data_IF_562331898375
#
_entry.id   IF_562331898375
#
_cell.length_a   1.000
_cell.length_b   1.000
_cell.length_c   1.000
_cell.angle_alpha   90.00
_cell.angle_beta   90.00
_cell.angle_gamma   90.00
#
_symmetry.space_group_name_H-M   'P 1'
#
loop_
_entity.id
_entity.type
_entity.pdbx_description
1 polymer ?
#
# COMPACT_ATOMS: atom_id res chain seq x y z
N UNK A 1 -8.67 -7.55 -11.63
CA UNK A 1 -9.29 -8.89 -11.55
C UNK A 1 -9.76 -8.59 -9.98
N UNK A 2 -9.37 -8.26 -8.87
CA UNK A 2 -10.31 -8.58 -7.72
C UNK A 2 -11.30 -7.77 -7.73
N UNK A 3 -11.05 -6.36 -7.40
CA UNK A 3 -12.46 -5.14 -7.88
C UNK A 3 -13.03 -5.48 -8.87
N UNK A 4 -12.97 -6.30 -9.84
CA UNK A 4 -14.10 -6.47 -10.66
C UNK A 4 -14.72 -7.89 -10.70
N UNK A 5 -14.22 -8.79 -9.28
CA UNK A 5 -14.63 -10.16 -9.35
C UNK A 5 -15.13 -10.32 -7.89
N UNK A 6 -14.86 -9.50 -6.79
CA UNK A 6 -15.00 -9.97 -5.21
C UNK A 6 -15.91 -8.28 -4.96
N UNK A 7 -16.59 -8.96 -3.90
CA UNK A 7 -17.71 -7.40 -2.97
C UNK A 7 -16.35 -7.09 -2.31
N UNK A 8 -16.87 -5.86 -1.68
CA UNK A 8 -16.28 -5.09 -0.70
C UNK A 8 -16.38 -6.09 0.53
N UNK A 9 -15.45 -6.41 1.02
CA UNK A 9 -15.27 -7.89 2.70
C UNK A 9 -15.28 -8.44 2.40
N UNK A 10 -15.66 -9.08 0.93
CA UNK A 10 -15.37 -10.42 0.79
C UNK A 10 -13.91 -11.03 0.61
N UNK A 11 -13.74 -11.98 1.72
CA UNK A 11 -12.51 -13.39 1.74
C UNK A 11 -12.82 -14.56 0.90
N UNK A 12 -12.00 -14.92 0.12
CA UNK A 12 -11.48 -16.03 -0.38
C UNK A 12 -10.27 -16.66 -0.13
N UNK A 13 -10.38 -17.75 1.14
CA UNK A 13 -9.33 -18.54 1.29
C UNK A 13 -8.72 -19.09 -0.06
N UNK A 14 -7.32 -19.08 0.23
CA UNK A 14 -6.27 -19.71 -0.62
C UNK A 14 -5.85 -20.90 0.17
N UNK A 15 -4.89 -20.75 1.30
CA UNK A 15 -4.66 -21.58 2.12
C UNK A 15 -4.94 -21.52 3.55
N UNK A 16 -4.90 -22.76 4.94
CA UNK A 16 -4.45 -22.29 5.87
C UNK A 16 -3.41 -20.62 6.16
N UNK A 17 -3.73 -19.71 6.99
CA UNK A 17 -2.91 -18.89 7.44
C UNK A 17 -3.10 -17.60 6.31
N UNK A 18 -4.19 -17.80 5.10
CA UNK A 18 -3.95 -17.08 4.12
C UNK A 18 -4.81 -16.76 3.31
N UNK A 19 -5.79 -15.50 3.02
CA UNK A 19 -6.93 -15.31 2.15
C UNK A 19 -6.69 -14.37 1.26
N UNK A 20 -7.15 -14.31 0.49
CA UNK A 20 -7.54 -13.17 -0.27
C UNK A 20 -9.01 -12.61 0.01
N UNK A 21 -8.62 -11.74 0.08
CA UNK A 21 -9.76 -10.02 0.44
C UNK A 21 -10.03 -8.66 -0.26
N UNK A 22 -10.76 -8.25 0.04
CA UNK A 22 -11.03 -7.15 -1.13
C UNK A 22 -11.41 -5.82 0.07
N UNK A 23 -10.37 -4.73 0.44
CA UNK A 23 -10.57 -4.33 1.37
C UNK A 23 -10.40 -2.63 0.47
N UNK A 24 -11.12 -1.63 1.13
CA UNK A 24 -10.18 0.03 0.64
C UNK A 24 -10.13 0.61 2.33
N UNK A 25 -8.54 0.76 2.03
CA UNK A 25 -7.91 1.38 2.84
C UNK A 25 -7.72 2.79 2.34
N UNK A 26 -8.35 3.59 3.14
CA UNK A 26 -8.22 5.55 3.27
C UNK A 26 -7.39 5.76 4.00
N UNK A 27 -6.45 5.22 5.02
CA UNK A 27 -5.96 5.49 5.64
C UNK A 27 -6.25 5.20 7.38
N UNK A 28 -7.62 4.61 7.17
CA UNK A 28 -8.14 4.79 8.42
C UNK A 28 -7.54 3.59 9.73
N UNK A 29 -5.99 3.07 9.54
CA UNK A 29 -5.48 2.68 10.14
C UNK A 29 -4.97 3.30 11.64
N UNK A 30 -4.87 4.87 11.13
CA UNK A 30 -4.98 6.10 12.24
C UNK A 30 -6.83 6.82 12.80
N UNK A 31 -7.59 5.40 12.97
CA UNK A 31 -8.91 5.91 13.32
C UNK A 31 -9.24 7.35 13.93
N UNK A 32 -8.23 7.96 14.86
CA UNK A 32 -8.59 9.15 15.07
C UNK A 32 -8.76 10.08 14.04
N UNK A 33 -8.21 10.15 12.70
CA UNK A 33 -8.28 10.79 11.29
C UNK A 33 -9.72 10.51 10.92
N UNK A 34 -10.00 9.42 10.65
CA UNK A 34 -11.08 8.58 9.94
C UNK A 34 -12.42 10.06 10.16
N UNK A 35 -12.40 10.44 10.94
CA UNK A 35 -13.58 11.44 11.14
C UNK A 35 -13.71 12.71 10.25
N UNK A 36 -11.91 12.84 9.93
CA UNK A 36 -12.12 14.14 10.04
C UNK A 36 -11.92 14.44 7.74
N UNK A 37 -13.31 14.11 7.09
CA UNK A 37 -13.95 14.25 5.74
C UNK A 37 -12.85 14.52 5.05
N UNK A 38 -12.35 13.53 5.10
CA UNK A 38 -11.45 12.81 3.80
C UNK A 38 -9.54 13.56 3.12
N UNK A 39 -9.31 14.64 4.19
CA UNK A 39 -8.04 15.20 4.00
C UNK A 39 -7.07 14.22 3.97
N UNK A 40 -7.33 13.26 4.45
CA UNK A 40 -6.21 12.07 4.82
C UNK A 40 -5.82 11.41 3.43
N UNK A 41 -6.52 11.56 2.42
CA UNK A 41 -6.08 10.93 1.23
C UNK A 41 -5.41 12.29 0.63
N UNK A 42 -5.35 13.14 0.63
CA UNK A 42 -4.73 14.34 0.01
C UNK A 42 -3.45 14.55 0.68
N UNK A 43 -3.31 14.37 2.29
CA UNK A 43 -1.69 14.08 3.14
C UNK A 43 -1.18 13.03 2.15
N UNK A 44 -1.56 12.08 2.28
CA UNK A 44 -0.55 10.33 2.19
C UNK A 44 -0.35 10.65 0.49
N UNK A 45 -1.12 11.12 -0.49
CA UNK A 45 -0.71 11.61 -1.55
C UNK A 45 0.34 12.99 -1.23
N UNK A 46 0.45 13.48 -0.62
CA UNK A 46 1.38 14.72 -0.69
C UNK A 46 2.29 14.18 -0.30
N UNK A 47 2.03 13.29 1.03
CA UNK A 47 3.97 12.82 1.51
C UNK A 47 4.28 11.46 0.87
N UNK A 48 3.71 10.54 0.12
CA UNK A 48 4.12 9.59 -1.12
C UNK A 48 4.81 10.72 -2.04
N UNK A 49 3.88 11.72 -2.72
CA UNK A 49 4.86 12.21 -3.31
C UNK A 49 6.16 12.98 -3.17
N UNK A 50 6.88 13.56 -1.76
CA UNK A 50 7.70 13.83 -1.40
C UNK A 50 8.44 13.27 -0.90
N UNK A 51 8.12 11.75 -0.40
CA UNK A 51 9.25 10.59 -0.15
C UNK A 51 9.69 10.03 -1.80
N UNK A 52 9.06 9.54 -2.54
CA UNK A 52 9.05 9.87 -3.61
C UNK A 52 10.17 10.08 -4.53
N UNK A 53 10.35 11.32 -4.34
CA UNK A 53 11.10 12.61 -4.91
C UNK A 53 12.55 12.46 -3.64
N UNK A 54 12.92 12.51 -2.69
CA UNK A 54 13.41 12.11 -1.64
C UNK A 54 14.24 10.81 -2.31
N UNK A 55 13.72 9.71 -2.59
CA UNK A 55 14.22 8.33 -2.91
C UNK A 55 14.87 8.62 -4.27
N UNK A 56 13.96 9.23 -5.15
CA UNK A 56 14.76 9.45 -6.27
C UNK A 56 16.18 10.51 -6.17
N UNK A 57 16.07 11.32 -5.83
CA UNK A 57 17.10 12.26 -5.24
C UNK A 57 18.52 11.50 -4.79
N UNK A 58 18.20 10.18 -3.61
CA UNK A 58 18.71 9.65 -3.22
C UNK A 58 19.48 8.74 -4.36
N UNK A 59 18.74 7.84 -5.56
CA UNK A 59 18.93 6.82 -6.16
C UNK A 59 20.10 7.51 -6.95
N UNK A 60 20.37 9.01 -7.70
CA UNK A 60 21.05 9.40 -8.57
C UNK A 60 22.37 10.31 -7.43
N UNK A 61 22.21 9.47 -6.33
CA UNK A 61 23.73 9.83 -5.12
C UNK A 61 24.63 8.62 -5.17
N UNK A 62 23.46 7.29 -5.72
CA UNK A 62 24.29 6.09 -5.03
C UNK A 62 25.98 5.97 -5.94
N UNK A 63 26.30 5.15 -5.32
CA UNK A 63 27.58 5.19 -6.22
C UNK A 63 27.50 3.17 -7.10
N UNK A 64 28.46 3.21 -8.25
CA UNK A 64 28.12 2.17 -8.63
C UNK A 64 28.08 0.85 -8.60
N UNK A 65 28.96 0.84 -7.24
CA UNK A 65 28.84 -0.18 -6.54
C UNK A 65 27.37 -0.96 -5.49
N UNK A 66 27.19 0.06 -5.20
CA UNK A 66 25.89 -0.34 -4.56
C UNK A 66 24.57 -0.25 -4.83
N UNK A 67 24.18 -1.90 -6.16
CA UNK A 67 23.47 -2.35 -6.98
C UNK A 67 22.17 -2.72 -6.10
N UNK A 68 22.73 -3.35 -4.65
CA UNK A 68 21.91 -3.92 -4.00
C UNK A 68 20.85 -2.86 -3.32
N UNK A 69 21.60 -1.92 -2.81
CA UNK A 69 20.58 -0.69 -2.20
C UNK A 69 20.09 0.00 -3.08
N UNK A 70 20.22 -0.01 -4.39
CA UNK A 70 19.44 0.64 -5.88
C UNK A 70 18.42 -0.21 -5.57
N UNK A 71 18.27 -1.40 -5.86
CA UNK A 71 17.52 -2.39 -6.00
C UNK A 71 16.01 -2.40 -4.69
N UNK A 72 16.78 -2.03 -3.83
CA UNK A 72 15.66 -1.87 -2.80
C UNK A 72 14.90 -0.60 -2.31
N UNK A 73 16.08 0.47 -2.94
CA UNK A 73 15.00 1.83 -3.37
C UNK A 73 13.96 1.70 -4.02
N UNK A 74 14.39 1.12 -5.39
CA UNK A 74 13.38 0.95 -6.55
C UNK A 74 12.42 0.35 -6.24
N UNK A 75 11.93 -1.11 -5.92
CA UNK A 75 11.12 -1.41 -4.96
C UNK A 75 10.47 -0.66 -4.06
N UNK A 76 11.00 0.20 -3.26
CA UNK A 76 10.13 1.19 -1.97
C UNK A 76 9.75 2.31 -2.96
N UNK A 77 10.20 2.72 -4.15
CA UNK A 77 9.71 3.76 -4.70
C UNK A 77 8.36 2.92 -5.47
N UNK A 78 8.57 2.00 -6.06
CA UNK A 78 7.59 1.32 -6.95
C UNK A 78 6.23 1.13 -6.37
N UNK A 79 6.43 0.53 -4.87
CA UNK A 79 5.56 0.55 -3.73
C UNK A 79 4.68 2.12 -3.32
N UNK A 80 5.38 3.01 -3.25
CA UNK A 80 4.99 4.72 -2.64
C UNK A 80 4.42 4.57 -3.98
N UNK A 81 5.17 4.52 -5.84
CA UNK A 81 3.82 5.20 -6.38
C UNK A 81 2.39 4.41 -6.98
N UNK A 82 2.91 2.72 -6.75
CA UNK A 82 1.81 2.29 -6.89
C UNK A 82 0.13 2.48 -5.83
N UNK A 83 0.70 3.10 -4.37
CA UNK A 83 -0.22 3.60 -3.30
C UNK A 83 -0.64 4.76 -3.31
N UNK A 84 -0.12 5.78 -4.28
CA UNK A 84 0.05 7.15 -4.88
C UNK A 84 -1.23 6.91 -6.12
N UNK A 85 -1.11 6.26 -6.89
CA UNK A 85 -1.54 5.60 -8.23
C UNK A 85 -3.13 5.63 -7.89
N UNK A 86 -3.04 4.72 -6.85
CA UNK A 86 -4.56 4.07 -6.23
C UNK A 86 -5.58 5.49 -5.47
N UNK A 87 -4.88 6.58 -5.11
CA UNK A 87 -5.19 7.13 -3.84
C UNK A 87 -5.54 8.42 -4.52
N UNK A 88 -4.94 8.49 -6.20
CA UNK A 88 -5.28 9.20 -6.91
C UNK A 88 -6.43 9.19 -7.96
N UNK A 89 -6.53 7.87 -8.14
CA UNK A 89 -7.65 7.55 -8.66
C UNK A 89 -8.87 7.22 -8.27
N UNK A 90 -8.67 6.37 -7.05
CA UNK A 90 -10.13 5.84 -6.43
C UNK A 90 -10.37 6.41 -5.20
N UNK A 91 -8.97 7.15 -4.28
CA UNK A 91 -9.29 8.07 -2.87
C UNK A 91 -8.84 6.70 -1.90
N UNK A 92 -8.75 5.42 -1.70
CA UNK A 92 -8.14 4.94 -1.20
C UNK A 92 -7.88 3.67 -2.27
N UNK A 93 -6.49 2.92 -1.41
CA UNK A 93 -6.02 2.18 -1.62
C UNK A 93 -6.13 0.49 -1.65
N UNK A 94 -6.19 -0.63 -2.63
CA UNK A 94 -7.02 -1.57 -2.45
C UNK A 94 -6.17 -2.53 -1.81
N UNK A 95 -6.39 -3.10 -0.63
CA UNK A 95 -5.69 -3.90 -0.02
C UNK A 95 -6.18 -5.34 -0.19
N UNK A 96 -5.32 -6.15 -0.43
CA UNK A 96 -6.34 -7.75 -0.93
C UNK A 96 -5.07 -8.95 -0.34
N UNK A 97 -4.23 -8.77 0.09
CA UNK A 97 -3.36 -10.00 1.27
C UNK A 97 -4.04 -9.86 2.45
N UNK A 98 -4.59 -11.08 2.85
CA UNK A 98 -4.89 -11.21 4.19
C UNK A 98 -3.98 -12.77 4.83
N UNK A 99 -3.27 -11.84 6.14
CA UNK A 99 -2.78 -13.47 6.61
C UNK A 99 -3.24 -13.47 8.20
N UNK A 100 -3.51 -14.69 8.88
CA UNK A 100 -3.81 -14.26 9.78
C UNK A 100 -3.26 -16.05 10.87
N UNK A 101 -3.21 -15.85 11.98
CA UNK A 101 -2.82 -16.98 12.95
C UNK A 101 -3.89 -17.37 13.42
N UNK A 102 -5.02 -18.33 13.31
CA UNK A 102 -5.88 -18.53 14.29
C UNK A 102 -6.99 -17.48 14.25
N UNK A 103 -7.46 -16.94 14.84
CA UNK A 103 -8.67 -15.87 15.14
C UNK A 103 -7.82 -14.46 15.11
N UNK A 104 -6.81 -14.02 14.92
CA UNK A 104 -5.48 -13.03 14.69
C UNK A 104 -5.52 -12.55 13.40
N UNK A 105 -5.89 -11.69 12.92
CA UNK A 105 -5.67 -11.39 11.27
C UNK A 105 -4.55 -10.25 11.13
N UNK A 106 -3.51 -10.38 10.54
CA UNK A 106 -2.68 -9.09 10.49
C UNK A 106 -3.17 -8.06 9.52
N UNK A 107 -3.55 -6.70 9.43
CA UNK A 107 -4.31 -5.67 8.74
C UNK A 107 -4.02 -5.97 6.88
N UNK A 108 -4.67 -6.15 6.35
CA UNK A 108 -4.40 -6.48 5.26
C UNK A 108 -3.84 -5.23 4.25
N UNK A 109 -3.13 -6.13 3.29
CA UNK A 109 -1.75 -5.35 2.92
C UNK A 109 -1.96 -5.81 0.85
N UNK A 110 -1.36 -4.92 0.15
CA UNK A 110 -1.51 -5.41 -1.18
C UNK A 110 0.47 -5.54 -1.58
N UNK A 111 0.59 -5.66 -2.57
CA UNK A 111 2.21 -6.45 -3.37
C UNK A 111 3.03 -4.79 -3.30
N UNK A 112 2.47 -3.78 -3.14
CA UNK A 112 2.85 -2.31 -2.49
C UNK A 112 3.74 -2.25 -1.90
N UNK A 113 2.93 -3.08 -0.88
CA UNK A 113 3.60 -2.36 1.10
C UNK A 113 4.29 -3.84 1.32
N UNK A 114 4.93 -4.96 0.54
CA UNK A 114 5.79 -6.20 0.51
C UNK A 114 6.90 -5.63 0.46
#
# INVERSE_FOLDING_TARGET
>A
VIANTMQLYQSIPVMPFFNLTYVHNTGAAFSFLSQAGGWQRWFFALLAIVVSGVLVVWMTRLKNHENLLAAALALILGGAIGNLIDRLAYGYVIDFLDVYYEAKHWPAFNIADS
#
